data_IF_611215012008
#
_entry.id   IF_611215012008
#
_cell.length_a   1.000
_cell.length_b   1.000
_cell.length_c   1.000
_cell.angle_alpha   90.00
_cell.angle_beta   90.00
_cell.angle_gamma   90.00
#
_symmetry.space_group_name_H-M   'P 1'
#
loop_
_entity.id
_entity.type
_entity.pdbx_description
1 polymer ?
#
# COMPACT_ATOMS: atom_id res chain seq x y z
N UNK A 1 -18.56 -7.11 5.37
CA UNK A 1 -17.69 -8.16 4.47
C UNK A 1 -16.44 -7.72 4.50
N UNK A 2 -15.30 -8.31 4.62
CA UNK A 2 -14.35 -8.09 4.58
C UNK A 2 -13.28 -8.86 3.23
N UNK A 3 -13.25 -8.35 2.65
CA UNK A 3 -13.13 -8.90 1.12
C UNK A 3 -10.85 -9.34 1.76
N UNK A 4 -10.87 -10.81 1.48
CA UNK A 4 -10.26 -11.85 1.73
C UNK A 4 -8.75 -11.19 0.63
N UNK A 5 -7.65 -10.83 0.64
CA UNK A 5 -6.31 -10.82 -0.45
C UNK A 5 -5.85 -12.20 -0.83
N UNK A 6 -6.73 -13.19 -0.34
CA UNK A 6 -5.96 -14.82 -0.95
C UNK A 6 -5.81 -15.33 -2.18
N UNK A 7 -7.19 -14.25 -2.92
CA UNK A 7 -7.76 -14.25 -4.32
C UNK A 7 -6.62 -13.87 -5.14
N UNK A 8 -6.93 -12.61 -4.67
CA UNK A 8 -5.83 -11.26 -5.27
C UNK A 8 -3.74 -12.04 -5.38
N UNK A 9 -3.74 -12.51 -4.17
CA UNK A 9 -2.31 -12.69 -4.40
C UNK A 9 -2.06 -14.44 -4.78
N UNK A 10 -2.88 -15.19 -4.89
CA UNK A 10 -3.17 -16.28 -5.79
C UNK A 10 -2.73 -16.26 -7.33
N UNK A 11 -3.82 -15.32 -7.72
CA UNK A 11 -3.61 -14.70 -9.19
C UNK A 11 -2.46 -14.18 -9.62
N UNK A 12 -1.95 -13.25 -8.47
CA UNK A 12 -0.57 -12.65 -8.75
C UNK A 12 0.48 -13.84 -9.49
N UNK A 13 0.88 -14.82 -8.34
CA UNK A 13 1.42 -15.85 -8.80
C UNK A 13 1.04 -16.32 -10.22
N UNK A 14 0.31 -16.26 -10.72
CA UNK A 14 0.14 -17.09 -12.02
C UNK A 14 0.33 -16.12 -13.50
N UNK A 15 1.06 -14.67 -12.88
CA UNK A 15 1.31 -14.17 -14.32
C UNK A 15 2.39 -14.53 -14.91
N UNK A 16 2.36 -15.16 -16.33
CA UNK A 16 3.88 -15.31 -16.78
C UNK A 16 4.49 -14.81 -17.82
N UNK A 17 3.59 -13.55 -17.93
CA UNK A 17 4.18 -12.29 -18.73
C UNK A 17 5.02 -10.91 -18.79
N UNK A 18 5.46 -11.35 -17.19
CA UNK A 18 5.78 -9.97 -16.50
C UNK A 18 7.05 -10.32 -15.90
N UNK A 19 8.34 -9.90 -16.50
CA UNK A 19 9.92 -9.94 -16.24
C UNK A 19 9.79 -9.78 -14.52
N UNK A 20 9.34 -8.73 -13.76
CA UNK A 20 9.41 -8.30 -12.30
C UNK A 20 8.51 -9.20 -11.38
N UNK A 21 7.92 -10.38 -11.33
CA UNK A 21 6.97 -11.31 -11.22
C UNK A 21 7.93 -11.84 -10.17
N UNK A 22 8.95 -12.21 -10.13
CA UNK A 22 10.24 -12.79 -9.84
C UNK A 22 10.69 -12.27 -8.51
N UNK A 23 10.77 -11.11 -8.55
CA UNK A 23 11.35 -10.25 -8.15
C UNK A 23 10.23 -9.31 -6.97
N UNK A 24 9.28 -9.26 -7.29
CA UNK A 24 8.07 -8.81 -6.59
C UNK A 24 7.61 -10.07 -5.47
N UNK A 25 7.68 -10.95 -6.12
CA UNK A 25 7.18 -12.11 -5.31
C UNK A 25 8.28 -12.58 -3.81
N UNK A 26 9.58 -12.02 -4.55
CA UNK A 26 10.61 -12.58 -3.30
C UNK A 26 10.85 -10.89 -2.12
N UNK A 27 10.06 -9.83 -2.89
CA UNK A 27 10.02 -8.71 -2.40
C UNK A 27 9.51 -8.22 -1.03
N UNK A 28 10.02 -8.10 0.30
CA UNK A 28 9.50 -8.03 1.41
C UNK A 28 8.09 -7.13 1.62
N UNK A 29 7.31 -7.71 2.02
CA UNK A 29 6.09 -7.14 2.88
C UNK A 29 5.99 -5.98 3.87
N UNK A 30 6.39 -4.78 3.29
CA UNK A 30 6.68 -3.55 4.50
C UNK A 30 4.96 -3.32 5.60
N UNK A 31 5.09 -3.28 6.87
CA UNK A 31 4.01 -2.98 7.99
C UNK A 31 3.76 -1.40 7.28
N UNK A 32 2.98 -1.06 7.26
CA UNK A 32 2.11 0.68 6.73
C UNK A 32 1.42 0.93 7.87
N UNK A 33 1.88 2.23 8.32
CA UNK A 33 1.03 2.93 9.30
C UNK A 33 0.76 4.12 8.92
N UNK A 34 0.07 4.61 9.37
CA UNK A 34 -1.04 6.14 9.04
C UNK A 34 -1.38 6.59 10.68
N UNK A 35 -0.82 7.60 11.02
CA UNK A 35 -1.02 8.18 12.26
C UNK A 35 -0.30 7.84 13.53
N UNK A 36 0.43 6.73 13.49
CA UNK A 36 1.14 5.84 14.36
C UNK A 36 0.31 4.76 14.55
N UNK A 37 -0.79 4.57 13.59
CA UNK A 37 -1.86 3.51 13.68
C UNK A 37 -1.51 2.17 12.62
N UNK A 38 -1.64 0.85 12.56
CA UNK A 38 -1.93 -0.19 11.32
C UNK A 38 -2.46 0.18 10.54
N UNK A 39 -2.21 0.65 9.69
CA UNK A 39 -2.99 0.84 7.93
C UNK A 39 -2.78 -0.11 7.16
N UNK A 40 -2.33 -1.39 7.75
CA UNK A 40 -1.87 -2.48 6.70
C UNK A 40 -0.11 -2.58 6.00
N UNK A 41 -0.54 -3.38 4.86
CA UNK A 41 0.68 -3.64 4.25
C UNK A 41 1.16 -3.41 2.88
N UNK A 42 1.95 -3.24 2.73
CA UNK A 42 2.76 -2.61 1.25
C UNK A 42 3.95 -3.91 0.93
N UNK A 43 3.67 -4.47 -0.29
CA UNK A 43 4.88 -5.03 -1.15
C UNK A 43 5.11 -4.75 -2.64
N UNK A 44 6.42 -4.18 -2.16
CA UNK A 44 6.83 -3.54 -3.87
C UNK A 44 8.31 -4.07 -4.21
N UNK A 45 8.49 -4.32 -5.16
CA UNK A 45 10.06 -4.55 -5.55
C UNK A 45 10.84 -3.17 -5.94
N UNK A 46 12.15 -3.33 -5.82
CA UNK A 46 12.74 -2.19 -5.65
C UNK A 46 12.87 -1.68 -7.24
N UNK A 47 12.92 -2.80 -8.58
CA UNK A 47 12.69 -2.38 -9.86
C UNK A 47 11.34 -2.43 -10.17
N UNK A 48 10.54 -2.22 -9.31
CA UNK A 48 9.03 -2.88 -9.44
C UNK A 48 7.99 -1.61 -9.87
N UNK A 49 7.60 -2.11 -10.98
CA UNK A 49 6.77 -1.34 -11.41
C UNK A 49 5.32 -1.72 -10.98
N UNK A 50 4.98 -2.44 -10.16
CA UNK A 50 3.81 -2.94 -9.31
C UNK A 50 4.25 -2.78 -7.95
N UNK A 51 2.51 -2.13 -7.06
CA UNK A 51 3.21 -1.87 -5.71
C UNK A 51 1.87 -3.01 -5.06
N UNK A 52 2.06 -3.95 -4.41
CA UNK A 52 0.43 -4.58 -3.25
C UNK A 52 0.18 -3.77 -2.15
N UNK A 53 -1.14 -3.12 -2.06
CA UNK A 53 -1.14 -2.63 -0.34
C UNK A 53 -2.52 -3.32 -0.30
N UNK A 54 -2.52 -3.67 0.82
CA UNK A 54 -3.54 -4.45 1.97
C UNK A 54 -3.91 -3.20 3.03
N UNK A 55 -4.61 -2.55 2.86
CA UNK A 55 -5.72 -1.94 4.03
C UNK A 55 -5.99 -3.03 4.77
N UNK A 56 -5.88 -2.80 5.77
CA UNK A 56 -6.62 -3.30 7.35
C UNK A 56 -7.91 -3.18 7.69
N UNK A 57 -9.16 -3.35 7.62
CA UNK A 57 -10.40 -3.50 8.31
C UNK A 57 -11.44 -2.71 7.30
N UNK A 58 -10.97 -2.59 5.55
CA UNK A 58 -11.30 -2.68 4.52
C UNK A 58 -12.27 -3.60 3.88
N UNK A 59 -13.51 -3.88 3.67
CA UNK A 59 -14.10 -4.77 2.80
C UNK A 59 -14.01 -3.85 1.20
N UNK A 60 -14.87 -4.46 0.41
CA UNK A 60 -15.24 -4.36 -0.89
C UNK A 60 -14.83 -2.86 -1.38
N UNK A 61 -15.35 -1.64 -0.55
CA UNK A 61 -14.92 -0.47 -0.69
C UNK A 61 -13.85 0.03 0.07
N UNK A 62 -13.29 0.23 -0.46
CA UNK A 62 -11.79 0.74 0.60
C UNK A 62 -12.04 1.92 0.71
N UNK A 63 -12.52 3.35 0.34
CA UNK A 63 -12.62 4.78 0.65
C UNK A 63 -13.90 4.70 1.30
N UNK A 64 -15.16 3.76 1.30
CA UNK A 64 -15.94 3.60 1.99
C UNK A 64 -15.62 3.23 3.71
N UNK A 65 -15.01 2.44 3.69
CA UNK A 65 -14.85 1.60 5.08
C UNK A 65 -13.56 2.19 5.73
N UNK A 66 -12.50 2.46 5.15
CA UNK A 66 -11.17 2.83 6.17
C UNK A 66 -10.65 4.24 5.01
N UNK A 67 -12.05 5.48 5.39
CA UNK A 67 -11.59 6.38 4.59
C UNK A 67 -10.27 7.15 4.54
N UNK A 68 -9.25 7.51 5.98
CA UNK A 68 -8.23 8.39 6.09
C UNK A 68 -7.14 7.20 5.53
N UNK A 69 -7.30 5.55 5.71
CA UNK A 69 -6.06 4.85 4.67
C UNK A 69 -6.11 5.22 3.30
N UNK A 70 -7.38 4.91 2.98
CA UNK A 70 -7.34 5.18 1.34
C UNK A 70 -6.73 6.33 1.30
N UNK A 71 -7.33 7.68 1.34
CA UNK A 71 -6.82 9.30 0.93
C UNK A 71 -4.86 8.89 1.36
N UNK A 72 -4.43 8.43 1.93
CA UNK A 72 -2.87 7.91 2.35
C UNK A 72 -2.01 7.29 1.54
N UNK A 73 -3.21 5.98 1.20
CA UNK A 73 -2.32 5.26 0.40
C UNK A 73 -2.74 5.86 -1.33
N UNK A 74 -3.37 6.80 -1.53
CA UNK A 74 -3.54 7.28 -3.04
C UNK A 74 -2.50 8.71 -2.67
N UNK A 75 -2.05 9.12 -1.79
CA UNK A 75 -1.89 10.29 -1.91
C UNK A 75 0.17 9.56 -1.58
N UNK A 76 0.27 8.70 -0.93
CA UNK A 76 1.67 7.87 -0.43
C UNK A 76 2.13 7.81 -1.86
N UNK A 77 1.04 6.76 -2.68
CA UNK A 77 1.35 6.24 -4.27
C UNK A 77 2.33 7.78 -5.20
N UNK A 78 1.25 8.94 -5.06
CA UNK A 78 0.96 9.94 -6.12
C UNK A 78 2.35 10.65 -5.87
N UNK A 79 2.12 10.94 -4.54
CA UNK A 79 3.88 11.80 -4.44
C UNK A 79 4.85 10.78 -4.21
N UNK A 80 5.03 9.42 -3.88
CA UNK A 80 5.79 8.67 -4.16
C UNK A 80 6.65 8.75 -2.52
N UNK A 81 5.58 8.47 -1.54
CA UNK A 81 6.47 8.69 -0.11
C UNK A 81 5.91 7.49 0.70
N UNK A 82 6.63 7.55 2.02
CA UNK A 82 6.39 6.23 3.09
C UNK A 82 6.59 4.81 2.19
N UNK A 83 5.84 3.91 2.53
CA UNK A 83 6.42 2.29 1.78
C UNK A 83 5.78 2.57 0.21
N UNK A 84 5.49 3.62 0.06
CA UNK A 84 5.15 3.82 -1.79
C UNK A 84 6.29 4.10 -2.40
N UNK A 85 7.08 4.82 -1.97
CA UNK A 85 8.16 5.49 -2.73
C UNK A 85 8.90 4.37 -3.30
N UNK A 86 9.86 5.07 -4.26
CA UNK A 86 10.49 4.25 -5.49
C UNK A 86 11.59 4.66 -5.38
N UNK A 87 12.49 3.57 -4.81
CA UNK A 87 13.95 3.48 -3.95
C UNK A 87 14.20 4.80 -2.82
N UNK A 88 15.34 4.35 -2.33
CA UNK A 88 15.77 4.72 -0.62
C UNK A 88 15.08 4.06 0.27
N UNK A 89 14.98 3.46 0.92
CA UNK A 89 14.38 2.51 2.24
C UNK A 89 14.67 3.76 3.27
N UNK A 90 14.05 3.79 4.22
CA UNK A 90 13.48 4.06 5.60
C UNK A 90 14.64 5.12 5.72
N UNK A 91 13.60 6.73 6.32
CA UNK A 91 13.89 7.46 7.10
C UNK A 91 12.92 8.69 6.18
N UNK A 92 11.14 8.37 6.82
CA UNK A 92 11.16 9.97 7.86
C UNK A 92 9.68 9.86 8.01
N UNK A 93 9.10 9.23 9.29
CA UNK A 93 7.99 9.04 9.37
C UNK A 93 7.32 11.18 9.24
N UNK A 94 6.93 11.46 8.39
CA UNK A 94 6.62 12.78 8.14
C UNK A 94 4.76 12.88 8.39
N UNK A 95 4.77 13.30 9.50
CA UNK A 95 3.20 13.33 10.05
C UNK A 95 2.35 14.17 9.39
N UNK A 96 1.48 13.93 8.55
CA UNK A 96 0.67 14.48 7.51
C UNK A 96 0.08 15.91 8.06
N UNK A 97 0.51 17.02 8.13
CA UNK A 97 0.14 18.19 8.54
C UNK A 97 -1.34 18.52 8.46
N UNK A 98 -1.85 18.54 9.73
CA UNK A 98 -3.66 18.91 9.12
C UNK A 98 -4.14 19.31 8.54
N UNK A 99 -3.31 20.50 7.99
CA UNK A 99 -4.17 21.42 6.95
C UNK A 99 -4.42 20.63 5.06
N UNK A 100 -4.48 19.23 5.49
CA UNK A 100 -5.23 18.74 4.32
C UNK A 100 -6.29 18.03 4.80
N UNK A 101 -6.53 18.51 5.66
CA UNK A 101 -8.11 17.83 6.46
C UNK A 101 -9.38 18.75 5.86
N UNK A 102 -9.85 18.03 5.00
CA UNK A 102 -11.18 19.01 4.34
C UNK A 102 -12.44 18.58 5.59
N UNK A 103 -12.37 19.80 6.31
CA UNK A 103 -13.75 19.39 7.32
C UNK A 103 -14.53 19.19 6.35
N UNK A 104 -15.54 18.31 6.69
CA UNK A 104 -17.36 18.24 6.76
C UNK A 104 -17.45 16.68 8.23
#
# INVERSE_FOLDING_TARGET
>A
MRDGVVSVEAWMKTIRRWGGLSEFLAARREVWRVDGLLAGYVQRSETGRLTHAVVLGAGHLVPTDQPVNAQAMMEGWILETGPFAAGKGQQQQRVIPDHYRWQY
#
